data_IF_940101422943
#
_entry.id   IF_940101422943
#
_cell.length_a   1.000
_cell.length_b   1.000
_cell.length_c   1.000
_cell.angle_alpha   90.00
_cell.angle_beta   90.00
_cell.angle_gamma   90.00
#
_symmetry.space_group_name_H-M   'P 1'
#
loop_
_entity.id
_entity.type
_entity.pdbx_description
1 polymer ?
#
# COMPACT_ATOMS: atom_id res chain seq x y z
N UNK A 1 -10.39 14.03 8.21
CA UNK A 1 -9.31 14.49 7.73
C UNK A 1 -9.01 13.24 6.45
N UNK A 2 -8.62 13.65 5.42
CA UNK A 2 -7.94 13.22 4.58
C UNK A 2 -6.35 12.86 4.50
N UNK A 3 -6.25 11.12 3.47
CA UNK A 3 -4.81 10.87 2.64
C UNK A 3 -5.01 11.21 1.19
N UNK A 4 -3.52 11.41 1.24
CA UNK A 4 -2.83 10.79 0.02
C UNK A 4 -2.23 9.32 0.12
N UNK A 5 -2.50 8.29 -0.51
CA UNK A 5 -1.85 7.43 -0.54
C UNK A 5 -1.08 7.20 -1.72
N UNK A 6 -0.22 7.09 -2.13
CA UNK A 6 0.88 6.82 -2.89
C UNK A 6 1.32 5.11 -2.69
N UNK A 7 1.21 4.04 -3.54
CA UNK A 7 1.62 2.75 -3.77
C UNK A 7 2.48 2.58 -4.88
N UNK A 8 2.89 1.70 -5.01
CA UNK A 8 3.96 1.14 -5.67
C UNK A 8 4.50 -0.40 -5.56
N UNK A 9 4.79 -1.14 -6.57
CA UNK A 9 5.19 -2.69 -7.06
C UNK A 9 6.48 -1.99 -8.05
N UNK A 10 7.69 -2.33 -7.51
CA UNK A 10 8.96 -1.96 -7.98
C UNK A 10 9.03 -2.50 -9.23
N UNK A 11 9.26 -1.24 -10.41
CA UNK A 11 9.22 -1.63 -12.03
C UNK A 11 8.14 -2.39 -12.51
N UNK A 12 6.87 -2.32 -11.74
CA UNK A 12 5.80 -3.23 -11.89
C UNK A 12 4.59 -2.12 -12.53
N UNK A 13 4.26 -2.08 -11.37
CA UNK A 13 3.25 -0.86 -11.26
C UNK A 13 3.18 0.35 -9.98
N UNK A 14 2.36 1.73 -10.14
CA UNK A 14 2.35 2.41 -9.50
C UNK A 14 0.85 3.06 -9.15
N UNK A 15 0.71 3.41 -8.65
CA UNK A 15 -0.68 4.71 -8.33
C UNK A 15 -0.85 5.27 -6.87
N UNK A 16 -1.27 6.41 -6.90
CA UNK A 16 -2.04 7.45 -5.73
C UNK A 16 -3.63 7.11 -5.65
N UNK A 17 -3.77 7.48 -4.62
CA UNK A 17 -5.06 7.19 -4.32
C UNK A 17 -5.36 8.11 -3.21
N UNK A 18 -6.75 8.92 -3.44
CA UNK A 18 -7.09 9.81 -2.27
C UNK A 18 -8.11 8.77 -0.82
N UNK A 19 -7.75 8.64 0.13
CA UNK A 19 -8.47 7.71 1.18
C UNK A 19 -8.61 8.65 2.37
N UNK A 20 -9.62 8.10 3.48
CA UNK A 20 -10.19 8.60 4.34
C UNK A 20 -9.36 8.00 5.62
N UNK A 21 -9.12 6.95 5.86
CA UNK A 21 -8.64 6.42 6.54
C UNK A 21 -7.47 5.13 5.86
N UNK A 22 -7.12 4.34 7.43
CA UNK A 22 -6.10 3.34 6.90
C UNK A 22 -6.89 1.97 6.31
N UNK A 23 -8.33 1.71 6.89
CA UNK A 23 -8.65 0.54 6.73
C UNK A 23 -9.56 0.74 5.06
N UNK A 24 -9.62 1.94 4.59
CA UNK A 24 -10.22 2.31 2.89
C UNK A 24 -8.65 2.29 2.55
N UNK A 25 -7.74 2.96 2.81
CA UNK A 25 -6.57 2.47 2.46
C UNK A 25 -5.78 1.23 1.83
N UNK A 26 -6.00 0.15 2.80
CA UNK A 26 -6.04 -1.04 3.10
C UNK A 26 -6.88 -1.85 1.57
N UNK A 27 -8.02 -1.39 2.12
CA UNK A 27 -8.90 -2.17 0.60
C UNK A 27 -8.49 -1.39 -0.98
N UNK A 28 -8.03 -0.36 -0.68
CA UNK A 28 -7.51 0.17 -2.22
C UNK A 28 -5.97 -0.49 -2.52
N UNK A 29 -5.11 -0.65 -1.65
CA UNK A 29 -3.85 -1.54 -2.00
C UNK A 29 -4.21 -3.03 -2.31
N UNK A 30 -5.13 -3.53 -1.43
CA UNK A 30 -5.41 -5.52 -1.81
C UNK A 30 -6.54 -5.41 -2.97
N UNK A 31 -6.85 -4.59 -3.58
CA UNK A 31 -7.48 -4.50 -5.11
C UNK A 31 -6.62 -4.20 -6.03
N UNK A 32 -5.67 -3.51 -5.70
CA UNK A 32 -5.01 -3.11 -6.68
C UNK A 32 -3.60 -3.82 -6.78
N UNK A 33 -3.44 -4.39 -6.02
CA UNK A 33 -2.12 -5.30 -5.59
C UNK A 33 -2.86 -6.76 -6.43
N UNK A 34 -3.72 -7.35 -6.03
CA UNK A 34 -4.59 -8.25 -6.82
C UNK A 34 -4.55 -8.07 -8.22
N UNK A 35 -5.10 -7.38 -8.91
CA UNK A 35 -5.30 -6.41 -9.90
C UNK A 35 -3.42 -6.80 -10.66
N UNK A 36 -2.59 -6.82 -9.93
CA UNK A 36 -1.40 -6.57 -10.30
C UNK A 36 -0.76 -7.95 -10.91
N UNK A 37 -1.01 -8.87 -9.32
CA UNK A 37 -1.06 -10.26 -9.61
C UNK A 37 -1.39 -11.05 -10.87
N UNK A 38 -2.99 -10.68 -11.42
CA UNK A 38 -3.71 -11.17 -12.03
C UNK A 38 -2.94 -10.90 -13.34
N UNK A 39 -2.77 -9.83 -13.67
CA UNK A 39 -2.16 -9.07 -15.10
C UNK A 39 -0.77 -8.71 -15.13
N UNK A 40 0.20 -9.16 -14.34
CA UNK A 40 1.57 -8.92 -15.03
C UNK A 40 2.70 -9.14 -13.81
N UNK A 41 1.87 -10.60 -13.14
CA UNK A 41 3.16 -11.57 -12.24
C UNK A 41 2.89 -13.28 -13.19
N UNK A 42 3.64 -13.96 -13.48
CA UNK A 42 4.02 -15.01 -13.10
C UNK A 42 3.74 -15.57 -11.89
N UNK A 43 2.89 -17.15 -11.77
CA UNK A 43 2.34 -17.60 -10.48
C UNK A 43 3.34 -17.57 -9.29
N UNK A 44 5.08 -17.47 -9.35
CA UNK A 44 5.79 -17.51 -8.41
C UNK A 44 6.05 -15.59 -8.29
N UNK A 45 5.92 -14.96 -9.19
CA UNK A 45 5.96 -13.99 -9.17
C UNK A 45 4.33 -13.39 -8.24
N UNK A 46 3.26 -13.77 -8.35
CA UNK A 46 2.53 -13.17 -7.62
C UNK A 46 2.45 -14.16 -6.10
N UNK A 47 3.06 -14.77 -6.16
CA UNK A 47 3.22 -14.96 -4.11
C UNK A 47 4.33 -14.53 -3.62
N UNK A 48 5.67 -14.00 -4.33
CA UNK A 48 6.07 -13.29 -3.59
C UNK A 48 5.53 -11.67 -3.73
N UNK A 49 4.43 -11.48 -4.60
CA UNK A 49 4.44 -10.08 -4.31
C UNK A 49 3.30 -10.17 -3.03
N UNK A 50 2.45 -11.52 -3.35
CA UNK A 50 1.69 -11.85 -2.27
C UNK A 50 2.05 -11.75 -0.66
N UNK A 51 3.75 -12.16 -0.81
CA UNK A 51 3.98 -11.98 0.49
C UNK A 51 4.51 -10.27 1.33
N UNK A 52 4.93 -9.79 -0.02
CA UNK A 52 5.62 -8.91 0.21
C UNK A 52 4.44 -7.37 0.58
N UNK A 53 3.01 -7.65 -0.18
CA UNK A 53 2.37 -7.04 0.19
C UNK A 53 1.50 -6.91 1.77
N UNK A 54 1.25 -8.63 1.76
CA UNK A 54 0.61 -8.69 3.11
C UNK A 54 1.67 -7.96 4.51
N UNK A 55 2.89 -8.19 4.18
CA UNK A 55 3.94 -7.51 4.90
C UNK A 55 3.16 -6.24 5.31
N UNK A 56 3.76 -5.18 4.25
CA UNK A 56 2.79 -3.96 3.79
C UNK A 56 1.61 -3.33 4.68
N UNK A 57 0.87 -4.49 4.07
CA UNK A 57 -1.00 -3.98 4.79
C UNK A 57 -0.81 -4.32 6.01
N UNK A 58 0.49 -5.23 6.73
CA UNK A 58 0.49 -5.09 8.33
C UNK A 58 0.60 -3.64 8.74
N UNK A 59 2.11 -3.57 8.16
CA UNK A 59 2.33 -2.22 8.65
C UNK A 59 1.32 -1.27 8.70
N UNK A 60 0.66 -0.63 7.98
CA UNK A 60 -0.22 -0.25 7.10
C UNK A 60 -1.21 0.23 8.51
N UNK A 61 -1.81 -1.26 8.51
CA UNK A 61 -2.56 -1.39 9.84
C UNK A 61 -2.11 -0.97 10.98
N UNK A 62 -0.72 -1.10 11.64
CA UNK A 62 -0.27 -1.11 12.83
C UNK A 62 0.39 0.50 12.88
N UNK A 63 1.48 0.90 12.22
CA UNK A 63 2.68 2.14 11.91
C UNK A 63 2.01 2.98 11.55
N UNK A 64 0.88 2.58 10.51
CA UNK A 64 0.50 3.61 9.26
C UNK A 64 -0.89 4.30 9.80
N UNK A 65 -1.17 3.44 10.87
CA UNK A 65 -2.82 4.03 11.50
C UNK A 65 -2.01 4.80 12.38
N UNK A 66 -1.15 4.50 13.17
CA UNK A 66 -0.81 5.65 14.18
C UNK A 66 -0.18 7.23 13.83
N UNK A 67 0.63 6.71 12.43
CA UNK A 67 1.07 7.78 12.09
C UNK A 67 -0.03 9.15 11.40
N UNK A 68 -1.28 8.38 10.54
CA UNK A 68 -2.47 9.03 10.20
C UNK A 68 -2.89 9.65 11.40
N UNK A 69 -3.31 9.20 12.46
CA UNK A 69 -4.04 9.10 13.12
C UNK A 69 -3.20 10.72 14.38
N UNK A 70 -1.76 10.88 13.77
CA UNK A 70 -1.00 12.03 14.05
C UNK A 70 -0.63 13.17 13.26
N UNK A 71 -2.02 12.89 11.93
CA UNK A 71 -1.99 13.58 10.48
C UNK A 71 -0.07 13.73 10.14
N UNK A 72 1.07 12.98 10.51
CA UNK A 72 2.30 12.10 10.19
C UNK A 72 2.25 11.76 8.50
N UNK A 73 3.34 12.31 7.72
CA UNK A 73 3.66 11.56 6.65
C UNK A 73 4.16 9.50 7.01
N UNK A 74 4.28 8.99 6.73
CA UNK A 74 4.92 7.64 7.00
C UNK A 74 4.92 6.57 5.37
N UNK A 75 5.77 5.88 5.61
CA UNK A 75 6.45 5.05 4.79
C UNK A 75 6.62 3.88 4.71
N UNK A 76 6.53 2.84 4.55
CA UNK A 76 7.51 1.78 4.57
C UNK A 76 7.42 0.53 2.80
N UNK A 77 8.21 -0.20 3.14
CA UNK A 77 8.39 -0.99 2.27
C UNK A 77 8.61 -2.45 2.70
N UNK A 78 8.12 -3.20 1.63
CA UNK A 78 8.72 -4.71 1.82
C UNK A 78 8.88 -5.55 0.80
N UNK A 79 10.11 -5.79 0.30
CA UNK A 79 10.34 -6.76 -0.69
C UNK A 79 10.33 -5.55 -1.90
N UNK A 80 9.84 -5.87 -3.18
CA UNK A 80 9.40 -4.78 -3.95
C UNK A 80 8.17 -4.29 -3.90
N UNK A 81 7.31 -4.13 -2.83
CA UNK A 81 6.34 -3.36 -2.75
C UNK A 81 6.75 -2.46 -1.74
N UNK A 82 6.19 -1.05 -1.88
CA UNK A 82 6.22 0.64 -1.40
C UNK A 82 4.96 0.94 -1.01
N UNK A 83 5.00 1.81 0.09
CA UNK A 83 3.69 2.45 0.35
C UNK A 83 4.31 4.21 1.35
N UNK A 84 3.75 5.20 0.57
CA UNK A 84 3.48 6.05 1.60
C UNK A 84 2.26 6.96 1.65
N UNK A 85 2.17 7.60 2.98
CA UNK A 85 0.87 8.05 3.14
C UNK A 85 1.38 9.51 3.74
N UNK A 86 0.67 10.43 2.98
CA UNK A 86 0.73 12.14 3.11
C UNK A 86 -0.22 12.54 3.89
N UNK A 87 -0.67 13.44 5.15
CA UNK A 87 -1.48 14.17 5.29
C UNK A 87 -2.20 15.34 4.26
N UNK A 88 -3.44 15.58 4.04
CA UNK A 88 -4.03 16.50 2.55
C UNK A 88 -3.60 17.71 3.99
N UNK A 89 -3.27 18.64 2.92
CA UNK A 89 -3.69 20.34 3.82
C UNK A 89 -4.67 20.53 4.05
#
# INVERSE_FOLDING_TARGET
MGFWMHWAVIGVADAASSVTDVDEAVAVFDRSIHAVQEKACTPPEAAALGASAGAVRTRMATDGSTAVARGQEWRTRAGDVEVVFRPRP
#
